data_IF_268378385827
#
_entry.id   IF_268378385827
#
_cell.length_a   1.000
_cell.length_b   1.000
_cell.length_c   1.000
_cell.angle_alpha   90.00
_cell.angle_beta   90.00
_cell.angle_gamma   90.00
#
_symmetry.space_group_name_H-M   'P 1'
#
loop_
_entity.id
_entity.type
_entity.pdbx_description
1 polymer ?
#
# COMPACT_ATOMS: atom_id res chain seq x y z
N UNK A 1 -13.31 0.23 0.14
CA UNK A 1 -12.50 -0.59 0.70
C UNK A 1 -13.08 -0.15 2.29
N UNK A 2 -12.74 0.67 2.89
CA UNK A 2 -13.01 1.51 4.24
C UNK A 2 -14.92 0.94 4.54
N UNK A 3 -15.71 1.14 3.47
CA UNK A 3 -17.37 1.00 3.74
C UNK A 3 -17.79 -0.35 3.50
N UNK A 4 -16.66 -1.29 2.52
CA UNK A 4 -16.98 -2.93 3.05
C UNK A 4 -16.89 -3.63 3.89
N UNK A 5 -15.60 -3.16 4.81
CA UNK A 5 -14.71 -3.85 5.89
C UNK A 5 -14.74 -3.52 7.11
N UNK A 6 -15.78 -2.30 7.25
CA UNK A 6 -16.18 -1.65 8.69
C UNK A 6 -14.92 -0.67 8.82
N UNK A 7 -13.74 -0.80 8.29
CA UNK A 7 -11.71 -0.24 9.20
C UNK A 7 -12.26 1.21 8.43
N UNK A 8 -11.93 2.18 9.58
CA UNK A 8 -11.83 3.10 8.96
C UNK A 8 -10.82 3.54 8.24
N UNK A 9 -10.97 4.51 7.33
CA UNK A 9 -9.79 5.09 5.84
C UNK A 9 -9.86 6.25 6.47
N UNK A 10 -8.27 6.93 6.23
CA UNK A 10 -7.54 8.02 5.58
C UNK A 10 -6.91 8.51 4.53
N UNK A 11 -7.77 9.29 3.28
CA UNK A 11 -7.54 9.42 2.41
C UNK A 11 -6.79 10.88 2.50
N UNK A 12 -5.03 10.47 1.58
CA UNK A 12 -4.57 11.91 1.89
C UNK A 12 -3.76 11.95 0.69
N UNK A 13 -5.00 13.31 -0.04
CA UNK A 13 -4.39 13.95 -1.42
C UNK A 13 -3.58 14.14 -1.52
N UNK A 14 -2.48 14.16 -2.06
CA UNK A 14 -1.34 14.79 -2.37
C UNK A 14 -1.45 15.88 -2.72
N UNK A 15 -1.92 16.28 -4.05
CA UNK A 15 -2.36 17.28 -4.74
C UNK A 15 -3.41 18.28 -4.92
N UNK A 16 -4.22 18.37 -4.14
CA UNK A 16 -4.99 19.35 -3.89
C UNK A 16 -4.91 20.69 -2.99
N UNK A 17 -5.29 21.71 -3.48
CA UNK A 17 -5.14 22.44 -2.72
C UNK A 17 -5.74 23.08 -1.29
N UNK A 18 -6.91 22.14 -1.12
CA UNK A 18 -7.46 23.14 -0.01
C UNK A 18 -7.69 21.56 0.66
N UNK A 19 -8.65 20.48 0.54
CA UNK A 19 -8.81 19.71 1.80
C UNK A 19 -7.70 18.74 1.48
N UNK A 20 -6.50 18.00 2.19
CA UNK A 20 -5.59 16.88 1.87
C UNK A 20 -5.94 15.67 2.64
N UNK A 21 -6.80 15.58 3.51
CA UNK A 21 -7.03 14.51 4.31
C UNK A 21 -8.99 14.25 4.36
N UNK A 22 -9.29 13.29 3.87
CA UNK A 22 -10.71 12.92 3.69
C UNK A 22 -10.48 11.48 4.83
N UNK A 23 -11.59 11.45 5.60
CA UNK A 23 -11.89 10.31 6.89
C UNK A 23 -13.03 9.62 6.26
N UNK A 24 -12.93 8.14 5.85
CA UNK A 24 -14.28 7.46 5.61
C UNK A 24 -14.40 6.12 6.26
N UNK A 25 -15.75 5.66 6.40
CA UNK A 25 -16.22 4.79 7.29
C UNK A 25 -15.68 4.52 9.46
N UNK A 26 -15.21 6.19 9.72
CA UNK A 26 -15.68 6.22 11.09
C UNK A 26 -17.13 6.61 11.26
N UNK A 27 -17.89 6.83 10.41
CA UNK A 27 -19.10 7.19 11.13
C UNK A 27 -20.23 6.19 10.07
N UNK A 28 -21.13 5.78 10.66
CA UNK A 28 -22.50 5.67 9.58
C UNK A 28 -23.14 6.80 9.27
N UNK A 29 -22.28 7.35 8.01
CA UNK A 29 -22.97 8.96 7.43
C UNK A 29 -23.91 8.47 6.53
N UNK A 30 -24.02 7.38 5.88
CA UNK A 30 -24.76 6.43 4.70
C UNK A 30 -23.72 7.34 3.09
N UNK A 31 -22.40 6.84 3.71
CA UNK A 31 -21.55 6.60 2.42
C UNK A 31 -21.42 8.29 1.98
N UNK A 32 -21.85 9.27 2.34
CA UNK A 32 -21.18 10.87 1.83
C UNK A 32 -19.94 10.90 2.15
N UNK A 33 -18.83 10.57 3.24
CA UNK A 33 -17.56 10.53 3.35
C UNK A 33 -17.31 9.85 2.49
N UNK A 34 -17.81 8.60 1.45
CA UNK A 34 -16.93 8.33 0.19
C UNK A 34 -17.80 8.91 -0.57
N UNK A 35 -18.49 9.50 -1.05
CA UNK A 35 -19.28 10.31 -2.39
C UNK A 35 -17.87 11.32 -2.50
N UNK A 36 -17.69 12.05 -0.94
CA UNK A 36 -16.89 13.14 -0.57
C UNK A 36 -15.34 12.78 -1.28
N UNK A 37 -14.83 11.64 -1.14
CA UNK A 37 -13.40 11.08 -1.20
C UNK A 37 -13.53 10.88 -2.91
N UNK A 38 -14.39 10.39 -3.22
CA UNK A 38 -14.59 10.50 -5.11
C UNK A 38 -14.75 11.53 -5.89
N UNK A 39 -15.42 12.44 -5.28
CA UNK A 39 -15.63 14.01 -5.62
C UNK A 39 -14.09 14.22 -5.99
N UNK A 40 -13.90 14.59 -4.69
CA UNK A 40 -11.96 14.89 -4.49
C UNK A 40 -10.73 13.97 -5.70
N UNK A 41 -11.31 12.67 -5.87
CA UNK A 41 -10.03 12.20 -6.77
C UNK A 41 -10.66 12.61 -8.27
N UNK A 42 -12.08 12.75 -8.05
CA UNK A 42 -12.34 13.45 -9.68
C UNK A 42 -11.94 14.60 -10.55
N UNK A 43 -11.33 15.66 -9.58
CA UNK A 43 -10.47 17.14 -9.12
C UNK A 43 -9.34 16.76 -10.17
N UNK A 44 -8.95 17.70 -10.79
CA UNK A 44 -7.23 17.53 -11.91
C UNK A 44 -6.47 17.72 -10.74
N UNK A 45 -5.77 16.57 -10.91
CA UNK A 45 -4.19 16.88 -10.17
C UNK A 45 -3.13 18.19 -10.25
N UNK A 46 -2.80 18.76 -9.29
CA UNK A 46 -2.04 19.53 -9.45
C UNK A 46 -0.16 19.45 -9.13
N UNK A 47 0.58 19.84 -10.32
CA UNK A 47 1.87 19.34 -10.56
C UNK A 47 3.08 19.13 -9.69
N UNK A 48 2.65 19.05 -8.19
CA UNK A 48 3.63 18.56 -6.95
C UNK A 48 3.12 17.22 -6.37
N UNK A 49 4.54 16.11 -6.36
CA UNK A 49 3.84 15.20 -5.13
C UNK A 49 4.78 14.96 -4.10
N UNK A 50 4.15 15.49 -2.88
CA UNK A 50 4.99 15.77 -1.74
C UNK A 50 4.84 15.11 -0.62
N UNK A 51 5.11 13.46 -1.34
CA UNK A 51 5.23 12.14 -0.49
C UNK A 51 5.69 12.83 1.16
N UNK A 52 6.88 13.20 0.90
CA UNK A 52 7.95 13.06 2.43
C UNK A 52 7.11 13.76 3.57
N UNK A 53 6.57 15.09 2.67
CA UNK A 53 5.20 15.91 3.46
C UNK A 53 4.17 14.87 4.25
N UNK A 54 3.74 14.12 3.58
CA UNK A 54 2.81 13.08 3.94
C UNK A 54 3.30 12.17 4.78
N UNK A 55 3.84 11.08 4.38
CA UNK A 55 4.41 10.37 5.43
C UNK A 55 4.82 11.28 6.42
N UNK A 56 5.55 11.94 6.63
CA UNK A 56 6.16 12.42 7.83
C UNK A 56 4.60 13.06 8.86
N UNK A 57 3.64 13.57 8.51
CA UNK A 57 2.27 13.13 8.91
C UNK A 57 2.10 12.26 9.49
N UNK A 58 1.97 10.97 9.18
CA UNK A 58 1.60 9.85 9.09
C UNK A 58 2.92 9.37 10.27
N UNK A 59 3.39 9.22 10.50
CA UNK A 59 4.56 8.54 11.05
C UNK A 59 4.51 9.31 12.64
N UNK A 60 3.77 10.64 12.58
CA UNK A 60 3.40 11.53 13.97
C UNK A 60 2.06 11.10 14.47
N UNK A 61 1.17 10.24 13.24
CA UNK A 61 0.37 9.76 13.83
C UNK A 61 0.23 8.01 14.29
N UNK A 62 1.18 7.34 13.46
CA UNK A 62 1.49 6.44 13.70
C UNK A 62 2.41 6.28 15.20
N UNK A 63 3.42 6.86 15.47
CA UNK A 63 3.55 7.18 16.82
C UNK A 63 2.53 7.38 18.13
N UNK A 64 1.52 8.18 17.70
CA UNK A 64 0.65 8.36 18.72
C UNK A 64 -0.08 7.18 19.08
N UNK A 65 -0.12 6.17 17.85
CA UNK A 65 -1.33 4.73 17.99
C UNK A 65 -0.81 3.86 18.37
N UNK A 66 1.07 3.74 18.36
CA UNK A 66 1.60 2.72 18.63
C UNK A 66 1.50 2.06 19.85
N UNK A 67 1.20 2.28 20.42
CA UNK A 67 0.96 1.30 22.17
C UNK A 67 -0.39 0.80 22.18
N UNK A 68 -1.42 1.36 21.35
CA UNK A 68 -2.56 1.39 21.30
C UNK A 68 -2.75 -0.62 20.14
N UNK A 69 -1.64 -0.45 19.13
CA UNK A 69 -1.78 -0.96 17.87
C UNK A 69 -1.14 -2.40 18.62
N UNK A 70 -0.30 -2.22 19.58
CA UNK A 70 0.33 -3.20 19.57
C UNK A 70 -0.53 -3.74 20.95
N UNK A 71 -1.00 -3.35 21.60
CA UNK A 71 -1.51 -3.55 22.87
C UNK A 71 -2.61 -5.02 22.22
N UNK A 72 -3.29 -4.23 21.21
CA UNK A 72 -4.18 -4.87 20.46
C UNK A 72 -3.76 -6.66 19.17
N UNK A 73 -2.40 -6.58 19.20
CA UNK A 73 -1.71 -7.32 18.45
C UNK A 73 -2.88 -6.82 16.86
N UNK A 74 -2.56 -5.47 16.62
CA UNK A 74 -2.84 -4.96 14.97
C UNK A 74 -1.61 -4.02 14.63
N UNK A 75 -1.85 -3.55 13.56
CA UNK A 75 -1.54 -2.99 12.29
C UNK A 75 -2.16 -2.26 11.64
N UNK A 76 -1.67 -0.71 10.92
CA UNK A 76 -2.04 -0.12 10.48
C UNK A 76 -1.62 -0.11 8.89
N UNK A 77 -2.14 -0.04 8.04
CA UNK A 77 -2.05 -0.21 6.49
C UNK A 77 -1.74 1.03 5.91
N UNK A 78 -0.95 1.44 5.40
CA UNK A 78 -0.03 2.67 4.57
C UNK A 78 0.02 1.94 3.20
N UNK A 79 -1.13 2.66 2.18
CA UNK A 79 -1.26 2.22 0.89
C UNK A 79 -1.21 3.55 -0.10
N UNK A 80 0.36 3.57 -0.59
CA UNK A 80 0.61 4.83 -1.39
C UNK A 80 0.91 4.68 -2.44
N UNK A 81 -0.58 5.21 -3.33
CA UNK A 81 -0.68 5.07 -4.92
C UNK A 81 -0.08 5.86 -5.78
N UNK A 82 1.16 6.23 -6.88
CA UNK A 82 2.00 6.53 -7.21
C UNK A 82 2.21 6.59 -8.74
N UNK A 83 2.40 7.42 -9.29
CA UNK A 83 2.39 7.31 -10.92
C UNK A 83 3.65 8.38 -11.11
N UNK A 84 4.11 8.91 -10.30
CA UNK A 84 5.90 9.23 -10.46
C UNK A 84 6.90 9.48 -9.15
N UNK A 85 7.95 9.98 -9.20
CA UNK A 85 8.81 10.39 -8.31
C UNK A 85 8.46 11.43 -6.99
N UNK A 86 8.44 10.84 -5.88
CA UNK A 86 8.55 12.18 -4.67
C UNK A 86 9.79 13.64 -5.15
N UNK A 87 8.25 14.45 -4.92
CA UNK A 87 9.15 15.93 -5.22
C UNK A 87 9.48 17.36 -4.57
N UNK A 88 9.26 16.48 -2.95
CA UNK A 88 9.54 17.25 -1.94
C UNK A 88 10.50 16.86 -0.81
N UNK A 89 11.56 15.69 -1.27
CA UNK A 89 12.65 15.64 -0.79
C UNK A 89 13.33 14.01 -0.62
N UNK A 90 13.68 13.51 0.31
CA UNK A 90 14.55 12.05 0.73
C UNK A 90 13.27 11.29 0.85
N UNK A 91 12.67 10.55 0.11
CA UNK A 91 11.37 9.64 0.73
C UNK A 91 11.89 8.56 1.35
N UNK A 92 12.93 7.99 1.02
CA UNK A 92 13.74 6.85 2.15
C UNK A 92 13.68 7.57 3.28
N UNK A 93 14.25 8.65 3.71
CA UNK A 93 14.66 8.77 4.86
C UNK A 93 13.39 9.31 5.72
N UNK A 94 12.30 9.57 4.78
CA UNK A 94 10.85 10.19 5.19
C UNK A 94 10.46 8.86 5.89
N UNK A 95 10.66 7.53 4.97
CA UNK A 95 9.82 6.39 5.35
C UNK A 95 10.78 5.36 6.52
N UNK A 96 11.50 5.32 6.23
CA UNK A 96 12.78 5.02 7.56
C UNK A 96 12.03 5.43 8.81
N UNK A 97 11.41 6.39 9.10
CA UNK A 97 11.04 6.84 10.17
C UNK A 97 9.60 5.98 10.64
N UNK A 98 9.35 5.33 9.81
CA UNK A 98 8.07 3.69 10.21
C UNK A 98 8.59 2.65 10.85
N UNK A 99 10.23 2.04 10.27
CA UNK A 99 10.79 1.28 10.90
C UNK A 99 10.71 0.76 12.19
N UNK A 100 10.07 -0.21 12.50
CA UNK A 100 10.23 -0.66 13.79
C UNK A 100 8.36 -0.23 14.69
N UNK A 101 7.51 0.33 13.87
CA UNK A 101 5.94 0.96 14.27
C UNK A 101 5.04 -0.85 13.58
N UNK A 102 4.03 -0.51 14.10
CA UNK A 102 3.28 -0.99 14.08
C UNK A 102 2.24 -1.16 12.70
N UNK A 103 3.21 -0.91 11.52
CA UNK A 103 2.85 -0.22 10.18
C UNK A 103 3.25 -1.21 8.91
N UNK A 104 2.45 -1.12 8.07
CA UNK A 104 2.72 -2.58 6.75
C UNK A 104 2.32 -1.13 5.92
N UNK A 105 3.11 -1.87 4.45
CA UNK A 105 3.30 -0.67 3.85
C UNK A 105 3.12 -1.35 2.26
N UNK A 106 2.13 -1.03 1.17
CA UNK A 106 1.84 -1.36 0.13
C UNK A 106 2.40 -0.22 -0.95
N UNK A 107 3.51 -0.38 -1.78
CA UNK A 107 3.61 0.57 -2.91
C UNK A 107 2.70 0.33 -4.24
N UNK A 108 1.77 0.73 -4.70
CA UNK A 108 0.93 0.85 -6.00
C UNK A 108 1.40 1.93 -6.78
N UNK A 109 2.22 1.26 -8.26
CA UNK A 109 2.90 1.92 -8.83
C UNK A 109 1.86 1.96 -10.07
N UNK A 110 1.23 2.96 -10.65
CA UNK A 110 0.21 3.00 -11.66
C UNK A 110 0.91 4.22 -13.03
N UNK A 111 2.41 3.72 -13.11
CA UNK A 111 3.04 3.95 -14.65
C UNK A 111 3.75 2.82 -15.27
N UNK A 112 3.62 2.64 -16.48
CA UNK A 112 4.56 1.67 -16.70
C UNK A 112 6.17 2.43 -16.95
N UNK A 113 6.37 3.57 -16.85
CA UNK A 113 7.43 4.12 -16.59
C UNK A 113 8.53 3.76 -15.57
N UNK A 114 9.38 3.02 -16.74
CA UNK A 114 10.90 2.01 -15.59
C UNK A 114 11.36 2.73 -15.03
N UNK A 115 11.65 4.25 -15.15
CA UNK A 115 12.59 5.31 -14.61
C UNK A 115 11.76 5.24 -12.82
N UNK A 116 10.46 5.25 -12.95
CA UNK A 116 9.78 5.52 -11.66
C UNK A 116 9.86 4.05 -11.11
N UNK A 117 9.69 2.93 -11.80
CA UNK A 117 9.27 1.80 -11.53
C UNK A 117 11.01 1.04 -10.63
N UNK A 118 12.41 1.58 -11.24
CA UNK A 118 13.13 1.19 -10.84
C UNK A 118 13.68 2.54 -9.22
N UNK A 119 13.30 3.52 -9.58
CA UNK A 119 13.30 4.46 -8.43
C UNK A 119 12.71 3.57 -7.25
N UNK A 120 11.33 3.24 -7.04
CA UNK A 120 10.39 2.51 -6.52
C UNK A 120 10.97 1.17 -6.09
N UNK A 121 11.77 0.52 -6.73
CA UNK A 121 12.37 -0.11 -5.92
C UNK A 121 13.81 -0.21 -5.74
N UNK A 122 14.60 0.83 -5.98
CA UNK A 122 15.46 0.96 -5.18
C UNK A 122 14.92 1.88 -3.26
N UNK A 123 13.86 2.40 -3.74
CA UNK A 123 13.24 3.08 -1.95
C UNK A 123 12.99 1.61 -1.51
N UNK A 124 12.17 0.49 -2.09
CA UNK A 124 12.07 -0.77 -1.17
C UNK A 124 13.31 -1.58 -0.83
N UNK A 125 14.04 -1.79 -1.51
CA UNK A 125 15.56 -2.08 -1.18
C UNK A 125 16.10 -1.76 -0.09
N UNK A 126 16.12 -0.12 0.38
CA UNK A 126 16.69 0.47 1.05
C UNK A 126 16.47 0.67 2.43
N UNK A 127 14.53 0.29 2.75
CA UNK A 127 14.25 0.61 4.27
C UNK A 127 14.10 -0.96 4.56
N UNK A 128 14.20 -0.83 5.91
CA UNK A 128 13.71 -2.10 6.83
C UNK A 128 12.57 -2.59 7.41
N UNK A 129 11.22 -2.18 6.35
CA UNK A 129 10.07 -2.26 6.68
C UNK A 129 9.52 -3.48 5.83
N UNK A 130 8.55 -4.19 5.94
CA UNK A 130 7.48 -4.95 5.19
C UNK A 130 6.76 -4.05 3.83
N UNK A 131 7.90 -3.75 2.86
CA UNK A 131 6.48 -2.75 1.80
C UNK A 131 6.16 -3.97 0.53
N UNK A 132 5.03 -4.40 0.56
CA UNK A 132 4.73 -4.60 -0.70
C UNK A 132 4.89 -4.14 -2.08
N UNK A 133 5.10 -3.86 -2.87
CA UNK A 133 5.34 -3.55 -4.06
C UNK A 133 4.45 -3.76 -5.34
N UNK A 134 2.97 -3.32 -5.36
CA UNK A 134 2.25 -4.20 -6.67
C UNK A 134 1.85 -3.38 -7.75
N UNK A 135 2.55 -4.26 -8.71
CA UNK A 135 1.98 -3.91 -10.19
C UNK A 135 0.12 -4.03 -10.48
N UNK A 136 0.07 -3.49 -11.91
CA UNK A 136 -1.12 -3.95 -12.11
C UNK A 136 -1.30 -5.39 -12.24
N UNK A 137 -2.48 -5.83 -12.19
CA UNK A 137 -2.92 -7.30 -11.92
C UNK A 137 -2.50 -8.34 -13.47
N UNK A 138 -2.08 -7.85 -14.97
CA UNK A 138 -1.82 -8.85 -15.75
C UNK A 138 -0.22 -8.64 -15.51
N UNK A 139 0.47 -7.79 -15.20
CA UNK A 139 1.81 -7.65 -15.48
C UNK A 139 2.36 -8.64 -13.43
N UNK A 140 1.94 -8.15 -12.62
CA UNK A 140 2.17 -9.40 -11.77
C UNK A 140 1.74 -10.63 -12.14
N UNK A 141 0.26 -10.81 -12.74
CA UNK A 141 0.20 -12.31 -13.21
C UNK A 141 1.00 -12.90 -14.18
N UNK A 142 1.91 -12.37 -15.00
CA UNK A 142 2.84 -12.68 -15.62
C UNK A 142 4.05 -12.76 -14.92
N UNK A 143 4.21 -12.26 -13.88
CA UNK A 143 5.99 -12.33 -13.27
C UNK A 143 5.73 -13.38 -12.44
N UNK A 144 4.40 -13.41 -11.73
CA UNK A 144 4.20 -15.16 -11.18
C UNK A 144 4.29 -16.28 -11.95
N UNK A 145 3.84 -15.98 -13.40
CA UNK A 145 3.41 -17.21 -14.28
C UNK A 145 5.17 -17.81 -14.79
N UNK A 146 5.78 -16.64 -14.79
CA UNK A 146 7.24 -17.15 -15.51
C UNK A 146 7.92 -17.84 -13.82
N UNK A 147 7.62 -17.09 -12.64
CA UNK A 147 8.59 -17.97 -11.48
C UNK A 147 7.82 -19.64 -11.14
N UNK A 148 6.59 -19.33 -10.99
CA UNK A 148 5.64 -19.89 -10.40
C UNK A 148 4.61 -20.80 -11.24
N UNK A 149 4.63 -21.21 -12.25
CA UNK A 149 3.98 -21.27 -13.68
C UNK A 149 2.63 -21.80 -13.40
N UNK A 150 3.08 -23.25 -12.23
CA UNK A 150 2.00 -23.72 -11.73
C UNK A 150 0.60 -23.08 -10.77
N UNK A 151 0.47 -21.60 -10.09
CA UNK A 151 0.24 -21.26 -9.41
C UNK A 151 -0.56 -20.47 -10.25
N UNK A 152 -2.50 -20.31 -10.81
CA UNK A 152 -3.05 -19.60 -11.35
C UNK A 152 -3.12 -18.11 -10.55
N UNK A 153 -2.66 -16.99 -10.83
CA UNK A 153 -2.29 -15.92 -9.99
C UNK A 153 -3.66 -15.50 -10.59
N UNK A 154 -5.17 -15.32 -9.70
CA UNK A 154 -6.48 -14.83 -10.03
C UNK A 154 -6.93 -13.25 -9.20
N UNK A 155 -7.61 -12.96 -9.30
CA UNK A 155 -8.33 -11.08 -8.95
C UNK A 155 -8.57 -11.56 -7.54
N UNK A 156 -8.82 -12.51 -7.12
CA UNK A 156 -9.27 -13.17 -5.25
C UNK A 156 -7.78 -12.91 -5.01
N UNK A 157 -6.35 -13.61 -5.18
CA UNK A 157 -5.17 -13.19 -4.63
C UNK A 157 -4.43 -12.19 -4.88
N UNK A 158 -5.15 -11.21 -5.84
CA UNK A 158 -4.48 -9.77 -6.35
C UNK A 158 -4.92 -8.89 -5.00
N UNK A 159 -6.24 -9.13 -5.19
CA UNK A 159 -7.15 -8.34 -3.91
C UNK A 159 -6.78 -8.72 -2.76
N UNK A 160 -6.58 -9.75 -2.57
CA UNK A 160 -6.17 -9.99 -0.87
C UNK A 160 -4.74 -9.17 -0.86
N UNK A 161 -3.54 -9.50 -1.51
CA UNK A 161 -2.45 -8.45 -1.61
C UNK A 161 -2.74 -7.07 -1.28
N UNK A 162 -3.43 -6.51 -2.41
CA UNK A 162 -4.15 -4.98 -2.15
C UNK A 162 -4.73 -4.94 -0.62
N UNK A 163 -5.34 -5.87 -0.56
CA UNK A 163 -6.00 -5.51 0.86
C UNK A 163 -4.77 -5.41 2.15
N UNK A 164 -3.66 -5.94 1.95
CA UNK A 164 -2.82 -5.78 3.14
C UNK A 164 -2.48 -7.36 3.62
N UNK A 165 -3.27 -8.69 3.10
CA UNK A 165 -3.34 -9.86 3.60
C UNK A 165 -1.79 -10.42 3.57
N UNK A 166 -0.94 -9.87 4.98
CA UNK A 166 0.27 -10.46 5.03
C UNK A 166 0.62 -11.65 4.66
N UNK A 167 1.16 -12.80 3.82
CA UNK A 167 1.75 -14.31 4.01
C UNK A 167 2.86 -14.39 3.27
N UNK A 168 3.87 -14.59 4.24
CA UNK A 168 5.13 -14.80 3.96
C UNK A 168 5.48 -15.22 2.29
N UNK A 169 5.20 -16.47 2.00
CA UNK A 169 5.07 -16.61 0.99
C UNK A 169 4.32 -16.10 -0.37
N UNK A 170 3.47 -14.63 0.19
CA UNK A 170 3.29 -14.08 -1.02
C UNK A 170 4.04 -12.43 -1.44
N UNK A 171 4.69 -12.47 -0.36
CA UNK A 171 5.83 -11.15 -0.79
C UNK A 171 7.04 -11.69 -1.70
N UNK A 172 7.21 -12.15 -2.15
CA UNK A 172 8.10 -12.70 -2.71
C UNK A 172 7.53 -13.75 -3.93
N UNK A 173 6.32 -14.07 -4.51
CA UNK A 173 5.91 -14.65 -5.58
C UNK A 173 6.14 -14.68 -6.62
N UNK A 174 6.54 -13.36 -7.04
CA UNK A 174 6.84 -12.69 -8.17
C UNK A 174 8.20 -13.04 -8.68
N UNK A 175 9.15 -12.96 -8.18
CA UNK A 175 10.21 -13.39 -7.92
C UNK A 175 11.06 -14.31 -7.09
N UNK A 176 10.43 -15.13 -6.69
CA UNK A 176 11.44 -16.99 -5.81
C UNK A 176 9.63 -17.92 -6.42
N UNK A 177 11.07 -18.93 -6.37
CA UNK A 177 10.27 -20.20 -6.38
C UNK A 177 9.30 -20.42 -4.96
N UNK A 178 8.35 -20.72 -5.06
CA UNK A 178 7.72 -21.35 -3.91
C UNK A 178 8.12 -22.32 -3.29
N UNK A 179 8.92 -22.66 -2.00
CA UNK A 179 9.13 -24.05 -1.80
C UNK A 179 8.17 -25.04 -1.23
N UNK A 180 7.96 -25.98 -0.32
CA UNK A 180 7.29 -27.62 -0.29
C UNK A 180 6.41 -26.95 0.68
N UNK A 181 6.75 -26.14 1.73
CA UNK A 181 6.02 -25.57 2.69
C UNK A 181 5.31 -23.98 2.34
N UNK A 182 5.93 -23.53 1.67
CA UNK A 182 4.63 -22.73 1.00
C UNK A 182 3.55 -23.14 0.31
N UNK A 183 4.16 -23.73 -0.30
CA UNK A 183 2.87 -24.49 -1.28
C UNK A 183 1.81 -25.26 -0.25
N UNK A 184 2.45 -25.93 1.11
CA UNK A 184 1.59 -26.42 1.89
C UNK A 184 0.44 -25.19 2.41
N UNK A 185 0.97 -24.15 3.01
CA UNK A 185 0.66 -22.84 3.12
C UNK A 185 -0.69 -22.03 2.70
N UNK A 186 -0.53 -22.27 1.23
CA UNK A 186 -1.14 -21.71 0.19
C UNK A 186 -2.56 -22.86 0.04
N UNK A 187 -2.30 -23.82 -0.01
CA UNK A 187 -3.07 -25.29 0.03
C UNK A 187 -4.05 -25.30 1.42
N UNK A 188 -3.82 -24.60 2.10
CA UNK A 188 -4.27 -24.46 4.02
C UNK A 188 -5.18 -23.57 3.23
N UNK A 189 -4.84 -22.10 3.02
CA UNK A 189 -5.26 -21.39 2.66
C UNK A 189 -6.82 -20.89 1.92
N UNK A 190 -7.05 -22.37 0.82
CA UNK A 190 -8.19 -22.35 0.14
C UNK A 190 -9.10 -23.44 0.55
#
# INVERSE_FOLDING_TARGET
MSDASETPADFHLLNLNKEKVVKVGQSNDGGKSLARAIALLSEAPRADTPICKAVNEIVVKMKAMEDNLRANDQYALLIILIDGESTDGDVIAALKQLEGLSVQIILRIATDDNVVIEYWNKVNVSIDINVLVLDEFECEGSQIEEVNGWLTYGAALHRAREYGVVVPFMDNVDYCQLSQADIKSVVQML
#
